data_IF_025734030098
#
_entry.id   IF_025734030098
#
_cell.length_a   1.000
_cell.length_b   1.000
_cell.length_c   1.000
_cell.angle_alpha   90.00
_cell.angle_beta   90.00
_cell.angle_gamma   90.00
#
_symmetry.space_group_name_H-M   'P 1'
#
loop_
_entity.id
_entity.type
_entity.pdbx_description
1 polymer ?
#
# COMPACT_ATOMS: atom_id res chain seq x y z
N UNK A 1 -5.61 51.15 25.54
CA UNK A 1 -5.20 50.57 26.43
C UNK A 1 -4.51 49.52 25.91
N UNK A 2 -3.21 49.11 26.36
CA UNK A 2 -2.12 48.41 26.17
C UNK A 2 -2.15 47.22 26.79
N UNK A 3 -1.91 46.01 25.91
CA UNK A 3 -1.55 44.50 26.49
C UNK A 3 -1.18 43.66 25.69
N UNK A 4 -0.38 42.68 25.73
CA UNK A 4 1.10 42.38 26.45
C UNK A 4 1.59 41.03 25.52
N UNK A 5 2.61 41.28 25.31
CA UNK A 5 3.90 40.24 24.75
C UNK A 5 3.94 39.67 25.60
N UNK A 6 3.65 37.82 25.26
CA UNK A 6 4.03 36.83 26.36
C UNK A 6 4.93 36.03 25.41
N UNK A 7 6.13 35.59 25.51
CA UNK A 7 7.22 34.98 25.06
C UNK A 7 7.26 33.75 25.99
N UNK A 8 7.12 32.27 26.03
CA UNK A 8 7.87 31.75 26.52
C UNK A 8 8.56 30.56 25.67
N UNK A 9 10.17 30.16 25.56
CA UNK A 9 10.85 29.28 25.36
C UNK A 9 10.64 27.88 26.45
N UNK A 10 10.83 27.04 25.82
CA UNK A 10 11.86 26.24 26.65
C UNK A 10 12.47 25.08 25.90
N UNK A 11 13.36 25.27 26.91
CA UNK A 11 14.83 24.67 26.60
C UNK A 11 14.98 23.30 27.15
N UNK A 12 14.61 22.24 26.14
CA UNK A 12 15.56 20.88 26.21
C UNK A 12 17.23 20.75 26.80
N UNK A 13 17.06 20.18 28.04
CA UNK A 13 18.71 19.97 28.50
C UNK A 13 18.76 18.55 27.77
N UNK A 14 19.74 18.12 27.50
CA UNK A 14 20.64 16.99 27.11
C UNK A 14 21.46 16.30 27.99
N UNK A 15 20.87 14.98 27.62
CA UNK A 15 21.88 14.43 28.71
C UNK A 15 23.11 13.36 28.88
N UNK A 16 23.75 13.10 29.57
CA UNK A 16 25.34 12.79 29.76
C UNK A 16 25.32 11.58 28.46
N UNK A 17 26.39 11.75 27.73
CA UNK A 17 26.35 10.45 26.72
C UNK A 17 27.43 9.87 27.60
N UNK A 18 27.12 8.24 27.53
CA UNK A 18 28.11 7.48 28.28
C UNK A 18 29.39 6.48 27.57
N UNK A 19 30.26 6.98 27.75
CA UNK A 19 31.60 6.24 26.66
C UNK A 19 31.24 5.07 27.09
N UNK A 20 31.39 4.16 25.95
CA UNK A 20 31.38 2.52 25.60
C UNK A 20 33.26 2.30 26.30
N UNK A 21 34.09 3.06 26.25
CA UNK A 21 35.33 2.47 25.92
C UNK A 21 35.63 2.00 27.47
N UNK A 22 34.94 1.51 28.89
CA UNK A 22 35.64 1.41 29.88
C UNK A 22 34.92 0.32 30.49
N UNK A 23 34.77 -0.87 29.99
CA UNK A 23 34.10 -1.98 30.31
C UNK A 23 35.38 -3.09 30.58
N UNK A 24 36.30 -3.11 31.76
CA UNK A 24 37.01 -4.36 31.39
C UNK A 24 37.49 -5.80 32.08
N UNK A 25 35.72 -6.17 31.27
CA UNK A 25 35.22 -7.75 31.50
C UNK A 25 35.36 -8.33 29.78
N UNK A 26 36.00 -7.90 29.16
CA UNK A 26 36.13 -7.95 27.54
C UNK A 26 37.74 -8.98 27.96
N UNK A 27 37.80 -10.35 28.72
CA UNK A 27 38.14 -10.99 28.68
C UNK A 27 38.69 -11.98 27.44
N UNK A 28 39.50 -11.73 26.69
CA UNK A 28 40.26 -12.26 25.23
C UNK A 28 39.83 -14.36 25.56
N UNK A 29 38.55 -14.19 24.69
CA UNK A 29 38.03 -15.67 24.41
C UNK A 29 39.17 -16.20 22.87
N UNK A 30 39.93 -17.54 23.51
CA UNK A 30 40.31 -17.71 22.70
C UNK A 30 39.96 -18.39 21.49
N UNK A 31 40.27 -18.09 19.92
CA UNK A 31 39.83 -18.37 18.53
C UNK A 31 39.32 -19.45 18.37
N UNK A 32 39.63 -20.68 19.68
CA UNK A 32 39.78 -22.12 18.47
C UNK A 32 38.78 -23.19 19.17
N UNK A 33 37.57 -22.33 19.21
CA UNK A 33 36.68 -23.31 20.20
C UNK A 33 35.02 -23.33 19.20
N UNK A 34 35.07 -22.53 17.90
CA UNK A 34 33.88 -22.70 17.31
C UNK A 34 33.13 -23.73 16.40
N UNK A 35 33.84 -24.42 16.73
CA UNK A 35 33.83 -26.04 15.80
C UNK A 35 33.02 -27.23 16.63
N UNK A 36 33.52 -27.58 17.52
CA UNK A 36 33.61 -28.60 17.79
C UNK A 36 32.50 -28.97 19.09
N UNK A 37 31.13 -28.10 19.46
CA UNK A 37 29.68 -28.48 20.15
C UNK A 37 28.40 -27.99 19.64
N UNK A 38 28.18 -28.46 18.22
CA UNK A 38 26.75 -28.16 17.23
C UNK A 38 26.19 -29.40 17.23
N UNK A 39 26.44 -30.45 17.87
CA UNK A 39 25.51 -31.64 17.06
C UNK A 39 24.51 -32.39 18.22
N UNK A 40 24.69 -32.23 19.39
CA UNK A 40 23.68 -32.93 20.55
C UNK A 40 22.55 -31.96 20.88
N UNK A 41 22.61 -31.04 20.95
CA UNK A 41 20.97 -30.22 21.50
C UNK A 41 20.49 -29.98 20.62
N UNK A 42 20.10 -31.10 19.58
CA UNK A 42 18.19 -31.52 19.03
C UNK A 42 17.07 -31.42 19.59
N UNK A 43 17.18 -30.89 20.64
CA UNK A 43 15.93 -31.23 21.48
C UNK A 43 14.81 -29.79 21.24
N UNK A 44 14.01 -30.18 19.56
CA UNK A 44 13.23 -29.85 19.67
C UNK A 44 12.60 -29.03 20.53
N UNK A 45 12.72 -27.23 20.33
CA UNK A 45 12.04 -25.91 21.09
C UNK A 45 10.97 -25.34 19.77
N UNK A 46 9.79 -26.39 20.01
CA UNK A 46 8.36 -26.01 19.50
C UNK A 46 8.72 -24.38 18.93
N UNK A 47 8.74 -23.95 17.97
CA UNK A 47 8.78 -22.38 17.39
C UNK A 47 7.51 -21.87 18.02
N UNK A 48 7.77 -20.95 18.92
CA UNK A 48 6.67 -20.05 19.30
C UNK A 48 7.32 -18.75 19.02
N UNK A 49 8.61 -18.80 18.38
CA UNK A 49 8.69 -17.51 17.94
C UNK A 49 7.92 -16.68 16.34
N UNK A 50 6.76 -16.84 16.54
CA UNK A 50 6.20 -16.31 15.43
C UNK A 50 5.72 -14.58 15.92
N UNK A 51 6.79 -14.09 15.52
CA UNK A 51 6.88 -12.83 15.68
C UNK A 51 5.02 -12.05 15.72
N UNK A 52 4.92 -11.33 16.80
CA UNK A 52 3.42 -10.33 16.88
C UNK A 52 3.68 -9.61 15.89
N UNK A 53 4.66 -8.71 15.20
CA UNK A 53 4.35 -8.25 14.37
C UNK A 53 4.04 -9.02 12.71
N UNK A 54 4.49 -10.09 12.37
CA UNK A 54 4.17 -11.14 11.52
C UNK A 54 2.58 -11.72 11.45
N UNK A 55 1.77 -11.92 12.49
CA UNK A 55 0.77 -11.77 12.56
C UNK A 55 -0.06 -11.32 11.95
N UNK A 56 0.14 -9.47 11.94
CA UNK A 56 -0.59 -8.28 11.12
C UNK A 56 -0.64 -8.24 10.05
N UNK A 57 0.34 -9.28 9.07
CA UNK A 57 0.95 -8.67 8.14
C UNK A 57 0.24 -9.53 6.78
N UNK A 58 -0.93 -10.89 7.20
CA UNK A 58 -0.93 -11.00 6.21
C UNK A 58 -2.56 -12.07 6.31
N UNK A 59 -2.84 -12.10 8.03
CA UNK A 59 -3.75 -12.76 8.20
C UNK A 59 -5.26 -12.24 7.79
N UNK A 60 -6.08 -12.72 6.89
CA UNK A 60 -7.56 -11.82 6.74
C UNK A 60 -8.26 -11.67 7.90
N UNK A 61 -9.07 -10.60 8.19
CA UNK A 61 -10.29 -10.43 9.00
C UNK A 61 -10.18 -11.79 10.28
N UNK A 62 -9.81 -11.83 11.15
CA UNK A 62 -10.03 -12.97 12.54
C UNK A 62 -11.41 -13.22 12.86
N UNK A 63 -11.44 -14.96 12.59
CA UNK A 63 -12.87 -15.21 12.65
C UNK A 63 -14.06 -15.20 13.43
N UNK A 64 -13.75 -13.89 14.82
CA UNK A 64 -14.60 -13.80 16.15
C UNK A 64 -14.75 -12.13 14.99
N UNK A 65 -14.05 -11.57 14.14
CA UNK A 65 -14.29 -9.72 13.82
C UNK A 65 -15.43 -10.12 12.48
N UNK A 66 -15.37 -11.59 12.42
CA UNK A 66 -16.15 -11.57 10.78
C UNK A 66 -17.54 -11.30 11.37
N UNK A 67 -18.60 -10.53 10.30
CA UNK A 67 -20.04 -10.51 10.48
C UNK A 67 -20.07 -11.74 9.46
N UNK A 68 -21.64 -12.77 10.13
CA UNK A 68 -21.96 -13.48 9.86
C UNK A 68 -22.25 -13.47 8.02
N UNK A 69 -22.50 -12.21 7.26
CA UNK A 69 -22.51 -12.17 5.78
C UNK A 69 -21.06 -12.02 5.18
N UNK A 70 -19.97 -11.91 5.84
CA UNK A 70 -18.24 -11.88 5.45
C UNK A 70 -18.56 -13.11 4.99
N UNK A 71 -18.03 -13.20 3.22
CA UNK A 71 -17.64 -14.08 2.28
C UNK A 71 -15.81 -14.59 3.37
N UNK A 72 -15.68 -15.82 3.04
CA UNK A 72 -14.28 -16.06 3.40
C UNK A 72 -13.41 -15.66 2.78
N UNK A 73 -13.84 -15.41 1.52
CA UNK A 73 -12.76 -14.64 0.47
C UNK A 73 -12.66 -12.95 0.83
N UNK A 74 -13.07 -12.73 1.74
CA UNK A 74 -13.10 -10.86 2.15
C UNK A 74 -11.67 -10.95 3.12
N UNK A 75 -10.73 -11.03 2.24
CA UNK A 75 -9.31 -10.42 2.97
C UNK A 75 -9.41 -8.80 3.29
N UNK A 76 -8.40 -8.65 3.35
CA UNK A 76 -7.85 -6.90 3.74
C UNK A 76 -6.93 -6.75 2.59
N UNK A 77 -6.92 -6.96 1.43
CA UNK A 77 -6.58 -6.90 0.28
C UNK A 77 -7.93 -6.20 -0.77
N UNK A 78 -9.40 -6.88 -0.28
CA UNK A 78 -10.17 -6.94 -0.37
C UNK A 78 -10.68 -4.98 -0.17
N UNK A 79 -10.71 -5.36 1.05
CA UNK A 79 -10.76 -3.78 1.75
C UNK A 79 -10.23 -2.68 1.74
N UNK A 80 -8.95 -3.08 1.15
CA UNK A 80 -7.82 -2.14 0.64
C UNK A 80 -8.55 -1.30 -0.69
N UNK A 81 -8.35 -2.14 -2.06
CA UNK A 81 -9.10 -1.96 -2.96
C UNK A 81 -10.05 -1.21 -3.02
N UNK A 82 -11.21 -1.42 -1.91
CA UNK A 82 -12.46 -1.03 -1.74
C UNK A 82 -12.62 0.48 -1.13
N UNK A 83 -11.33 0.80 -0.39
CA UNK A 83 -11.66 1.79 0.06
C UNK A 83 -10.13 2.77 -1.02
N UNK A 84 -9.55 2.31 -2.31
CA UNK A 84 -9.19 2.94 -3.13
C UNK A 84 -10.09 3.58 -4.15
N UNK A 85 -10.61 2.83 -4.51
CA UNK A 85 -11.99 2.78 -5.12
C UNK A 85 -12.62 3.85 -4.98
N UNK A 86 -13.09 4.50 -3.48
CA UNK A 86 -13.58 4.81 -2.79
C UNK A 86 -13.01 6.58 -2.71
N UNK A 87 -11.61 6.25 -2.59
CA UNK A 87 -10.55 7.29 -3.11
C UNK A 87 -10.84 8.09 -4.10
N UNK A 88 -10.26 7.28 -5.00
CA UNK A 88 -10.79 7.88 -6.41
C UNK A 88 -11.99 8.51 -6.71
N UNK A 89 -12.94 7.41 -6.54
CA UNK A 89 -14.87 8.00 -6.73
C UNK A 89 -14.91 9.07 -6.36
N UNK A 90 -14.04 9.72 -5.27
CA UNK A 90 -14.35 10.84 -4.42
C UNK A 90 -13.69 12.44 -4.92
N UNK A 91 -12.06 11.86 -5.77
CA UNK A 91 -11.29 12.93 -6.20
C UNK A 91 -12.27 12.85 -7.78
N UNK A 92 -13.11 11.83 -8.38
CA UNK A 92 -13.77 12.04 -9.33
C UNK A 92 -14.68 13.16 -9.24
N UNK A 93 -15.47 13.11 -8.50
CA UNK A 93 -16.75 13.41 -8.17
C UNK A 93 -16.05 15.36 -8.01
N UNK A 94 -15.07 15.04 -7.37
CA UNK A 94 -14.57 16.43 -7.30
C UNK A 94 -14.30 17.23 -8.49
N UNK A 95 -13.54 16.47 -8.90
CA UNK A 95 -13.24 17.53 -10.34
C UNK A 95 -14.65 17.44 -11.14
N UNK A 96 -15.50 16.77 -11.31
CA UNK A 96 -16.80 16.65 -12.19
C UNK A 96 -17.46 18.25 -11.28
N UNK A 97 -17.32 18.20 -10.07
CA UNK A 97 -18.36 19.67 -9.87
C UNK A 97 -17.28 20.98 -10.08
N UNK A 98 -16.11 21.06 -9.93
CA UNK A 98 -15.30 22.14 -10.37
C UNK A 98 -15.69 23.04 -11.66
N UNK A 99 -16.70 22.10 -12.26
CA UNK A 99 -17.20 23.21 -13.73
C UNK A 99 -18.78 23.96 -13.05
N UNK A 100 -19.31 22.52 -12.58
CA UNK A 100 -20.67 23.18 -12.32
C UNK A 100 -20.84 23.42 -10.95
N UNK A 101 -20.45 23.46 -10.22
CA UNK A 101 -20.65 24.46 -8.71
C UNK A 101 -19.01 24.01 -7.71
N UNK A 102 -18.55 25.38 -7.50
CA UNK A 102 -17.30 25.83 -7.28
C UNK A 102 -17.07 25.68 -5.39
N UNK A 103 -18.60 26.06 -5.23
CA UNK A 103 -18.84 26.11 -3.42
C UNK A 103 -18.90 24.55 -3.31
N UNK A 104 -19.70 23.86 -4.05
CA UNK A 104 -19.43 22.34 -3.62
C UNK A 104 -17.90 21.29 -3.63
N UNK A 105 -17.14 22.07 -5.00
CA UNK A 105 -15.99 21.38 -5.08
C UNK A 105 -15.28 21.76 -3.81
N UNK A 106 -15.16 23.26 -3.60
CA UNK A 106 -14.30 23.61 -1.96
C UNK A 106 -14.89 22.60 -0.81
N UNK A 107 -16.09 22.70 -0.25
CA UNK A 107 -16.47 22.30 0.63
C UNK A 107 -16.60 20.74 0.76
N UNK A 108 -16.20 19.80 -0.56
CA UNK A 108 -16.06 18.54 -0.49
C UNK A 108 -14.09 18.44 -0.60
N UNK A 109 -13.55 19.81 -1.16
CA UNK A 109 -11.89 19.00 -0.83
C UNK A 109 -11.79 19.34 0.70
N UNK A 110 -12.33 20.23 1.32
CA UNK A 110 -11.91 20.15 2.26
C UNK A 110 -12.47 19.04 3.56
N UNK A 111 -14.14 18.55 3.20
CA UNK A 111 -14.32 17.29 3.76
C UNK A 111 -13.24 16.04 3.32
N UNK A 112 -12.80 16.29 2.21
CA UNK A 112 -11.80 15.01 1.96
C UNK A 112 -10.29 14.94 2.46
N UNK A 113 -9.89 16.40 3.12
CA UNK A 113 -8.77 16.89 3.87
C UNK A 113 -8.58 16.43 5.00
N UNK A 114 -10.31 16.53 5.98
CA UNK A 114 -10.64 16.22 6.92
C UNK A 114 -10.83 14.87 7.41
N UNK A 115 -11.33 14.14 6.59
CA UNK A 115 -12.10 12.87 6.37
C UNK A 115 -11.45 11.95 5.90
N UNK A 116 -9.97 11.89 5.87
CA UNK A 116 -9.05 11.08 4.58
C UNK A 116 -9.07 9.40 5.07
N UNK A 117 -9.66 8.48 3.82
CA UNK A 117 -9.66 7.05 4.11
C UNK A 117 -8.41 6.39 4.45
N UNK A 118 -7.65 5.92 5.63
CA UNK A 118 -6.93 5.47 5.62
C UNK A 118 -6.21 4.55 5.32
N UNK A 119 -4.61 3.99 4.83
CA UNK A 119 -3.92 3.05 4.29
C UNK A 119 -4.43 1.76 5.29
N UNK A 120 -3.99 2.05 5.99
CA UNK A 120 -4.31 0.87 7.33
C UNK A 120 -4.84 1.14 8.45
N UNK A 121 -5.59 0.36 9.25
CA UNK A 121 -6.23 0.49 10.43
C UNK A 121 -7.47 -0.27 10.59
N UNK A 122 -8.40 -0.09 11.33
CA UNK A 122 -9.71 -1.04 11.55
C UNK A 122 -10.18 -0.83 9.85
N UNK A 123 -10.83 -2.46 9.49
CA UNK A 123 -11.18 -2.62 7.98
C UNK A 123 -12.45 -2.03 7.29
N UNK A 124 -13.06 -1.41 8.56
CA UNK A 124 -14.03 -0.47 8.05
C UNK A 124 -13.85 1.01 7.57
N UNK A 125 -12.46 1.42 8.00
CA UNK A 125 -11.63 2.80 8.35
C UNK A 125 -11.18 2.36 6.50
N UNK A 126 -10.26 1.48 6.33
CA UNK A 126 -9.52 1.44 4.87
C UNK A 126 -10.65 1.35 3.93
N UNK A 127 -11.86 0.40 4.64
CA UNK A 127 -12.74 0.30 3.11
C UNK A 127 -13.64 1.38 2.28
N UNK A 128 -13.38 2.13 3.23
CA UNK A 128 -14.11 4.00 2.98
C UNK A 128 -15.44 3.85 3.51
N UNK A 129 -16.21 2.64 3.79
CA UNK A 129 -17.19 2.70 4.65
C UNK A 129 -17.55 3.44 5.35
N UNK A 130 -16.72 3.70 6.29
CA UNK A 130 -17.01 4.54 8.04
C UNK A 130 -17.00 6.04 6.89
N UNK A 131 -16.14 6.03 5.65
CA UNK A 131 -16.00 7.70 5.11
C UNK A 131 -17.53 7.94 4.73
N UNK A 132 -18.16 7.04 3.80
CA UNK A 132 -19.47 7.02 3.08
C UNK A 132 -20.60 7.10 4.63
N UNK A 133 -20.54 6.44 5.31
CA UNK A 133 -21.44 6.39 6.10
C UNK A 133 -21.44 7.88 7.18
N UNK A 134 -20.09 8.08 7.24
CA UNK A 134 -20.34 9.53 8.07
C UNK A 134 -20.91 10.48 7.08
N UNK A 135 -20.41 10.48 5.63
CA UNK A 135 -21.00 11.15 4.61
C UNK A 135 -22.66 11.57 4.75
N UNK A 136 -22.78 10.14 4.62
CA UNK A 136 -24.40 9.62 4.29
C UNK A 136 -25.40 10.06 5.89
N UNK A 137 -24.51 10.04 7.12
CA UNK A 137 -25.03 10.66 8.33
C UNK A 137 -25.02 12.25 8.52
N UNK A 138 -23.89 12.89 7.89
CA UNK A 138 -23.90 14.47 8.02
C UNK A 138 -25.11 15.22 7.76
N UNK A 139 -25.73 16.19 8.36
CA UNK A 139 -26.39 17.29 8.24
C UNK A 139 -26.58 17.81 6.91
N UNK A 140 -27.24 18.29 6.50
CA UNK A 140 -27.20 19.39 4.87
C UNK A 140 -26.97 20.33 5.53
N UNK A 141 -25.88 20.91 5.39
CA UNK A 141 -24.84 21.92 5.74
C UNK A 141 -24.99 22.89 4.71
N UNK A 142 -25.45 24.37 5.05
CA UNK A 142 -25.38 25.55 4.27
C UNK A 142 -24.35 25.71 4.11
N UNK A 143 -23.64 25.36 2.67
CA UNK A 143 -22.40 25.93 2.57
C UNK A 143 -22.52 27.43 2.45
N UNK A 144 -22.22 28.24 3.67
CA UNK A 144 -21.97 29.42 3.45
C UNK A 144 -20.52 29.70 2.96
N UNK A 145 -20.07 29.43 1.66
CA UNK A 145 -19.23 30.05 1.44
C UNK A 145 -18.24 31.24 1.08
N UNK A 146 -17.91 32.06 2.03
CA UNK A 146 -17.78 33.73 1.69
C UNK A 146 -16.27 33.48 1.66
N UNK A 147 -16.73 33.02 -0.07
CA UNK A 147 -15.53 32.82 -0.62
C UNK A 147 -14.96 33.90 -1.61
N UNK A 148 -15.27 35.44 -1.02
CA UNK A 148 -14.78 36.64 -1.74
C UNK A 148 -15.06 37.82 -0.80
N UNK A 149 -13.94 38.24 -0.31
CA UNK A 149 -13.41 39.45 0.53
C UNK A 149 -14.48 41.16 -0.36
N UNK A 150 -15.63 40.52 -1.23
CA UNK A 150 -15.72 41.83 -1.49
C UNK A 150 -16.94 41.61 -1.09
N UNK A 151 -17.81 42.61 -1.12
CA UNK A 151 -18.53 44.03 -0.19
C UNK A 151 -19.81 43.16 -0.50
N UNK A 152 -20.24 42.73 0.75
CA UNK A 152 -21.36 42.40 1.46
C UNK A 152 -23.16 41.85 0.48
N UNK A 153 -22.96 43.26 -0.28
CA UNK A 153 -23.92 43.71 -1.47
C UNK A 153 -24.17 42.73 -2.55
N UNK A 154 -22.95 42.29 -2.84
CA UNK A 154 -22.54 41.06 -3.98
C UNK A 154 -23.50 39.58 -3.72
N UNK A 155 -23.09 39.42 -2.10
CA UNK A 155 -23.39 38.36 -1.62
C UNK A 155 -24.96 37.40 -1.64
N UNK A 156 -25.88 38.09 -2.86
CA UNK A 156 -26.82 37.41 -3.12
C UNK A 156 -27.11 35.92 -3.86
N UNK A 157 -25.30 35.45 -4.06
CA UNK A 157 -25.60 33.66 -4.10
C UNK A 157 -26.04 32.82 -3.40
N UNK A 158 -27.58 32.60 -3.55
CA UNK A 158 -28.48 31.35 -2.85
C UNK A 158 -27.36 30.42 -2.51
N UNK A 159 -27.44 30.27 -1.35
CA UNK A 159 -26.37 29.38 -0.60
C UNK A 159 -26.41 28.07 -1.58
N UNK A 160 -25.58 27.52 -2.19
CA UNK A 160 -25.75 26.21 -3.31
C UNK A 160 -25.36 25.31 -2.12
N UNK A 161 -26.09 24.93 -0.86
CA UNK A 161 -25.83 23.61 0.07
C UNK A 161 -25.44 22.54 -0.98
N UNK A 162 -24.68 21.71 -0.69
CA UNK A 162 -24.86 20.41 -1.44
C UNK A 162 -25.09 19.62 -0.44
N UNK A 163 -26.07 18.87 -0.43
CA UNK A 163 -26.59 18.11 0.12
C UNK A 163 -25.97 16.68 0.49
N UNK A 164 -25.17 16.54 1.69
CA UNK A 164 -24.16 15.51 1.68
C UNK A 164 -24.41 13.95 1.28
N UNK A 165 -25.69 13.92 1.40
CA UNK A 165 -25.77 12.42 0.85
C UNK A 165 -26.12 12.50 -0.22
N UNK A 166 -26.71 13.23 -1.34
CA UNK A 166 -26.42 13.11 -2.23
C UNK A 166 -25.29 12.90 -3.24
N UNK A 167 -24.28 13.62 -2.15
CA UNK A 167 -23.07 13.55 -2.46
C UNK A 167 -22.27 12.00 -2.10
N UNK A 168 -23.12 11.63 -1.11
CA UNK A 168 -22.30 10.06 -0.95
C UNK A 168 -22.81 9.03 -1.67
N UNK A 169 -23.79 9.54 -2.47
CA UNK A 169 -25.33 8.64 -3.36
C UNK A 169 -23.56 8.30 -4.47
N UNK A 170 -23.62 10.07 -5.09
CA UNK A 170 -23.27 10.04 -6.53
C UNK A 170 -21.54 9.38 -6.49
N UNK A 171 -20.91 9.15 -4.92
CA UNK A 171 -19.30 8.74 -5.08
C UNK A 171 -19.97 6.92 -4.77
N UNK A 172 -20.73 6.96 -4.18
CA UNK A 172 -21.45 5.23 -4.73
C UNK A 172 -21.50 4.85 -6.21
N UNK A 173 -21.98 5.54 -6.84
CA UNK A 173 -22.50 5.35 -8.15
C UNK A 173 -21.01 5.50 -9.05
N UNK A 174 -20.50 6.38 -8.75
CA UNK A 174 -18.86 6.17 -9.72
C UNK A 174 -17.81 5.58 -9.24
N UNK A 175 -17.89 4.90 -7.60
CA UNK A 175 -17.35 3.74 -7.33
C UNK A 175 -17.71 2.40 -8.27
N UNK A 176 -18.44 2.13 -8.64
CA UNK A 176 -19.34 1.00 -9.27
C UNK A 176 -19.21 0.96 -10.71
N UNK A 177 -19.20 2.53 -11.04
CA UNK A 177 -18.67 2.66 -12.64
C UNK A 177 -17.09 2.23 -12.67
N UNK A 178 -16.45 2.67 -12.02
CA UNK A 178 -15.03 2.47 -11.56
C UNK A 178 -14.10 1.30 -11.79
N UNK A 179 -15.22 0.51 -10.45
CA UNK A 179 -14.81 -0.84 -11.01
C UNK A 179 -14.80 -1.65 -11.82
N UNK A 180 -16.27 -1.43 -12.84
CA UNK A 180 -16.16 -1.79 -13.88
C UNK A 180 -15.32 -2.02 -14.66
N UNK A 181 -14.54 -0.41 -15.04
CA UNK A 181 -13.74 -0.40 -15.61
C UNK A 181 -12.62 -0.74 -15.49
N UNK A 182 -11.90 -1.47 -13.91
CA UNK A 182 -11.42 -2.32 -13.54
C UNK A 182 -11.05 -3.37 -13.97
N UNK A 183 -12.20 -3.96 -13.79
CA UNK A 183 -12.34 -5.61 -14.20
C UNK A 183 -12.12 -5.55 -15.15
N UNK A 184 -12.42 -5.05 -16.42
CA UNK A 184 -12.12 -4.77 -17.72
C UNK A 184 -10.38 -4.66 -17.90
N UNK A 185 -9.82 -3.69 -17.31
CA UNK A 185 -8.68 -3.79 -17.56
C UNK A 185 -7.65 -4.37 -16.96
N UNK A 186 -8.35 -5.11 -15.44
CA UNK A 186 -7.68 -6.74 -15.15
C UNK A 186 -7.68 -7.36 -15.65
N UNK A 187 -8.52 -8.00 -16.63
CA UNK A 187 -9.00 -9.19 -17.96
C UNK A 187 -7.19 -8.83 -19.00
N UNK A 188 -6.78 -7.29 -19.07
CA UNK A 188 -6.02 -7.30 -20.23
C UNK A 188 -4.31 -8.45 -19.57
N UNK A 189 -4.35 -8.43 -18.14
CA UNK A 189 -2.98 -8.62 -17.32
C UNK A 189 -2.60 -9.99 -17.95
N UNK A 190 -3.26 -11.06 -18.38
CA UNK A 190 -2.49 -12.12 -18.54
C UNK A 190 -1.60 -11.90 -20.46
N UNK A 191 -2.44 -11.34 -20.70
CA UNK A 191 -1.61 -10.65 -22.26
C UNK A 191 -0.96 -9.87 -21.85
N UNK A 192 -0.64 -8.99 -21.46
CA UNK A 192 0.77 -7.91 -20.88
C UNK A 192 1.87 -8.93 -20.52
N UNK A 193 1.57 -10.06 -19.34
CA UNK A 193 2.35 -11.05 -18.80
C UNK A 193 2.97 -11.56 -19.88
N UNK A 194 2.28 -12.09 -21.10
CA UNK A 194 2.71 -12.79 -21.93
C UNK A 194 3.52 -12.17 -23.22
N UNK A 195 3.25 -10.81 -23.10
CA UNK A 195 4.20 -9.62 -24.09
C UNK A 195 5.33 -9.69 -23.46
N UNK A 196 5.01 -9.30 -22.09
CA UNK A 196 6.35 -9.06 -21.83
C UNK A 196 7.54 -10.19 -21.48
N UNK A 197 7.00 -11.45 -21.35
CA UNK A 197 7.60 -12.79 -20.98
C UNK A 197 8.56 -13.07 -22.30
N UNK A 198 7.74 -12.75 -24.00
CA UNK A 198 8.38 -12.85 -25.26
C UNK A 198 9.21 -11.93 -25.28
N UNK A 199 8.86 -10.84 -25.07
CA UNK A 199 9.60 -9.15 -25.19
C UNK A 199 11.60 -9.25 -24.11
N UNK A 200 11.16 -10.47 -23.25
CA UNK A 200 12.63 -10.44 -22.59
C UNK A 200 13.65 -11.57 -22.87
N UNK A 201 12.44 -12.50 -23.17
CA UNK A 201 13.26 -14.13 -23.94
C UNK A 201 14.25 -13.19 -25.49
N UNK A 202 13.35 -12.68 -26.30
CA UNK A 202 13.62 -12.01 -27.73
C UNK A 202 15.13 -11.04 -27.02
N UNK A 203 14.95 -10.39 -25.79
CA UNK A 203 16.27 -9.12 -25.59
C UNK A 203 16.75 -10.53 -25.02
N UNK A 204 17.09 -11.43 -24.28
CA UNK A 204 17.77 -12.65 -23.92
C UNK A 204 18.67 -12.88 -25.21
N UNK A 205 18.00 -13.24 -26.27
CA UNK A 205 18.21 -14.35 -26.99
C UNK A 205 19.29 -13.33 -28.12
N UNK A 206 19.07 -12.25 -28.64
CA UNK A 206 19.66 -10.93 -29.10
C UNK A 206 21.00 -10.52 -28.45
N UNK A 207 20.78 -10.69 -27.31
CA UNK A 207 22.31 -9.76 -26.40
C UNK A 207 23.57 -11.38 -26.39
N UNK A 208 23.28 -11.98 -27.34
CA UNK A 208 24.24 -13.59 -27.88
C UNK A 208 24.73 -13.71 -29.46
N UNK A 209 25.18 -12.81 -29.89
CA UNK A 209 26.46 -13.41 -29.91
C UNK A 209 27.70 -12.51 -30.31
N UNK A 210 27.86 -11.29 -29.98
CA UNK A 210 28.83 -10.62 -30.75
C UNK A 210 30.18 -10.74 -29.65
N UNK A 211 29.79 -10.80 -28.88
CA UNK A 211 30.77 -10.76 -26.98
C UNK A 211 31.63 -11.64 -26.95
N UNK A 212 31.62 -12.89 -28.15
CA UNK A 212 32.43 -13.68 -27.84
C UNK A 212 33.88 -14.32 -29.13
N UNK A 213 34.05 -12.85 -30.01
CA UNK A 213 34.35 -12.94 -31.58
C UNK A 213 35.89 -12.28 -31.40
N UNK A 214 35.69 -11.12 -29.97
CA UNK A 214 36.46 -10.02 -30.15
C UNK A 214 37.82 -9.97 -28.67
N UNK A 215 39.22 -11.31 -29.23
CA UNK A 215 40.15 -11.05 -28.26
C UNK A 215 40.44 -11.26 -27.12
N UNK A 216 41.28 -11.71 -26.51
CA UNK A 216 42.55 -11.70 -26.82
C UNK A 216 43.21 -12.89 -26.00
N UNK A 217 44.04 -13.58 -26.49
CA UNK A 217 45.41 -14.24 -26.36
C UNK A 217 46.15 -13.66 -24.46
N UNK A 218 45.87 -14.12 -23.69
CA UNK A 218 46.98 -13.78 -22.52
C UNK A 218 46.82 -15.06 -21.79
N UNK A 219 47.75 -15.80 -21.92
CA UNK A 219 48.68 -16.51 -20.70
C UNK A 219 48.66 -15.95 -19.61
N UNK A 220 48.16 -16.34 -18.45
CA UNK A 220 47.81 -15.38 -17.17
C UNK A 220 47.51 -16.47 -15.62
N UNK A 221 48.21 -17.44 -15.06
CA UNK A 221 47.71 -18.52 -14.28
C UNK A 221 47.10 -17.64 -13.17
N UNK A 222 46.43 -17.96 -12.18
CA UNK A 222 46.21 -18.15 -10.62
C UNK A 222 44.64 -18.51 -10.76
N UNK A 223 44.39 -19.78 -9.61
CA UNK A 223 43.66 -19.80 -9.19
C UNK A 223 42.37 -19.79 -8.34
N UNK A 224 41.64 -20.09 -8.65
CA UNK A 224 40.15 -19.20 -8.01
C UNK A 224 38.68 -20.19 -7.83
N UNK A 225 38.86 -20.75 -7.47
CA UNK A 225 37.51 -22.69 -7.45
C UNK A 225 36.09 -21.38 -6.75
N UNK A 226 35.30 -20.74 -7.99
CA UNK A 226 34.14 -20.96 -7.36
C UNK A 226 32.95 -21.30 -7.83
N UNK A 227 32.67 -22.83 -6.99
CA UNK A 227 31.74 -24.07 -6.90
C UNK A 227 30.16 -22.82 -7.51
N UNK A 228 29.75 -22.18 -8.26
CA UNK A 228 28.39 -22.00 -8.74
C UNK A 228 27.56 -22.88 -8.91
N UNK A 229 26.70 -23.51 -8.20
CA UNK A 229 26.17 -25.30 -8.49
C UNK A 229 24.93 -24.51 -9.14
N UNK A 230 24.91 -24.52 -10.07
CA UNK A 230 23.51 -23.72 -11.12
C UNK A 230 22.19 -25.23 -10.81
N UNK A 231 21.65 -24.82 -10.08
CA UNK A 231 20.08 -25.84 -9.32
C UNK A 231 19.51 -26.11 -11.04
N UNK A 232 19.84 -27.11 -11.56
CA UNK A 232 19.02 -27.50 -12.91
C UNK A 232 17.38 -27.33 -12.04
N UNK A 233 16.52 -26.17 -12.25
CA UNK A 233 14.90 -26.51 -12.73
C UNK A 233 14.44 -27.32 -13.19
N UNK A 234 13.89 -28.54 -12.96
CA UNK A 234 12.99 -29.80 -13.36
C UNK A 234 12.06 -28.62 -13.90
N UNK A 235 11.62 -28.15 -15.20
CA UNK A 235 10.31 -28.43 -15.02
C UNK A 235 9.64 -29.38 -15.33
N UNK A 236 8.81 -30.12 -15.18
CA UNK A 236 8.20 -30.79 -15.44
C UNK A 236 7.01 -30.66 -16.10
N UNK A 237 6.52 -31.09 -16.96
CA UNK A 237 5.57 -30.59 -18.36
C UNK A 237 4.25 -31.29 -17.72
N UNK A 238 3.42 -30.00 -17.35
CA UNK A 238 2.16 -30.05 -17.53
C UNK A 238 1.70 -30.90 -18.61
N UNK A 239 1.00 -31.72 -18.24
CA UNK A 239 -0.10 -32.25 -19.78
C UNK A 239 -1.10 -31.77 -19.30
N UNK A 240 -1.31 -30.74 -20.63
CA UNK A 240 -2.81 -30.62 -21.31
C UNK A 240 -3.86 -32.09 -21.50
N UNK A 241 -4.36 -32.14 -20.46
CA UNK A 241 -5.31 -32.68 -20.74
C UNK A 241 -7.18 -32.08 -20.99
N UNK A 242 -6.94 -31.78 -22.30
CA UNK A 242 -8.40 -31.42 -22.77
C UNK A 242 -9.52 -32.31 -22.00
N UNK A 243 -10.49 -31.58 -20.92
CA UNK A 243 -11.45 -32.66 -20.78
C UNK A 243 -12.73 -31.34 -21.58
N UNK A 244 -13.19 -32.20 -22.38
CA UNK A 244 -14.11 -31.87 -22.95
C UNK A 244 -15.88 -31.73 -22.09
N UNK A 245 -16.78 -31.21 -22.47
CA UNK A 245 -17.57 -31.30 -21.89
C UNK A 245 -18.93 -31.12 -23.14
N UNK A 246 -19.16 -32.03 -23.37
CA UNK A 246 -20.42 -32.10 -24.42
C UNK A 246 -21.95 -31.70 -23.66
N UNK A 247 -22.72 -31.39 -24.38
CA UNK A 247 -23.69 -30.51 -24.46
C UNK A 247 -25.01 -29.82 -23.09
#
# INVERSE_FOLDING_TARGET
>A
MSGAVGQRGCCTVAGPQSDPSKNPNYRRGSQNDYWRKRTEDRRSSKGKSVSTDNQQRRRGRPAHMRSPDDTPLRDGNRDRLMGLLTTRAASTMAHTVEEDNPALHSWLNRYLQENDIPKDGNWSDVSGENFLRTLLTRPVEEISGSFSDEEPQFANASPVGGDPRQTAQRIMDLRHQIAKEWIEELQSVPEENSVLMQETLLKSLSATPDSSAAGVEAEGEAQGQGKGRLRKVNIEEVDDSAAGCDD
#
